data_IF_916340814980
#
_entry.id   IF_916340814980
#
_cell.length_a   1.000
_cell.length_b   1.000
_cell.length_c   1.000
_cell.angle_alpha   90.00
_cell.angle_beta   90.00
_cell.angle_gamma   90.00
#
_symmetry.space_group_name_H-M   'P 1'
#
loop_
_entity.id
_entity.type
_entity.pdbx_description
1 polymer ?
#
# COMPACT_ATOMS: atom_id res chain seq x y z
N UNK A 1 -8.89 15.63 -23.80
CA UNK A 1 -7.70 14.66 -23.27
C UNK A 1 -6.52 14.29 -24.03
N UNK A 2 -5.27 14.91 -23.32
CA UNK A 2 -4.13 14.25 -23.93
C UNK A 2 -3.93 13.05 -24.94
N UNK A 3 -3.23 13.32 -25.66
CA UNK A 3 -2.74 11.66 -25.90
C UNK A 3 -2.08 10.74 -25.02
N UNK A 4 -1.72 11.13 -24.35
CA UNK A 4 -0.64 10.76 -23.29
C UNK A 4 -1.40 10.42 -21.99
N UNK A 5 -2.29 11.03 -21.57
CA UNK A 5 -3.59 10.45 -20.55
C UNK A 5 -4.65 9.72 -21.18
N UNK A 6 -4.67 9.18 -22.31
CA UNK A 6 -5.48 8.47 -23.12
C UNK A 6 -4.59 7.36 -23.60
N UNK A 7 -2.96 6.81 -23.28
CA UNK A 7 -2.37 5.52 -23.07
C UNK A 7 -1.99 5.42 -24.69
N UNK A 8 -2.03 6.85 -25.64
CA UNK A 8 -2.34 6.77 -27.16
C UNK A 8 -0.22 6.93 -27.55
N UNK A 9 0.38 7.33 -26.22
CA UNK A 9 1.75 8.31 -26.52
C UNK A 9 1.81 8.08 -24.98
N UNK A 10 3.59 7.21 -24.78
CA UNK A 10 3.67 7.36 -23.57
C UNK A 10 5.38 7.65 -23.49
N UNK A 11 5.66 8.13 -22.42
CA UNK A 11 6.98 9.10 -22.44
C UNK A 11 7.81 7.55 -22.42
N UNK A 12 8.78 8.24 -23.88
CA UNK A 12 9.85 7.88 -24.37
C UNK A 12 11.33 8.10 -23.61
N UNK A 13 11.57 9.29 -23.42
CA UNK A 13 12.74 9.51 -22.33
C UNK A 13 12.30 11.25 -21.97
N UNK A 14 13.28 11.83 -21.18
CA UNK A 14 13.17 13.26 -20.48
C UNK A 14 14.89 13.68 -20.90
N UNK A 15 15.19 14.82 -21.50
CA UNK A 15 16.05 15.67 -21.82
C UNK A 15 15.76 17.23 -21.49
N UNK A 16 16.96 18.15 -20.23
CA UNK A 16 16.44 19.10 -20.02
C UNK A 16 14.98 19.48 -19.74
N UNK A 17 14.19 18.25 -18.40
CA UNK A 17 13.05 18.55 -17.56
C UNK A 17 11.95 18.72 -19.32
N UNK A 18 12.18 18.03 -20.45
CA UNK A 18 11.61 18.04 -21.57
C UNK A 18 10.85 16.50 -21.92
N UNK A 19 9.83 16.22 -21.92
CA UNK A 19 9.42 14.78 -21.92
C UNK A 19 9.11 15.04 -23.77
N UNK A 20 9.96 13.83 -23.93
CA UNK A 20 9.31 12.97 -25.34
C UNK A 20 8.99 11.80 -25.43
N UNK A 21 7.45 11.93 -26.04
CA UNK A 21 6.93 11.13 -26.59
C UNK A 21 7.00 10.06 -27.79
N UNK A 22 6.50 8.60 -27.74
CA UNK A 22 6.65 7.59 -28.86
C UNK A 22 5.04 6.78 -28.37
N UNK A 23 5.47 5.95 -29.68
CA UNK A 23 3.87 4.82 -29.71
C UNK A 23 4.04 3.90 -28.37
N UNK A 24 2.92 3.50 -27.45
CA UNK A 24 3.50 2.52 -26.66
C UNK A 24 4.53 1.47 -27.42
N UNK A 25 3.71 0.94 -28.66
CA UNK A 25 4.25 -0.27 -29.24
C UNK A 25 6.08 -0.61 -29.59
N UNK A 26 6.48 0.99 -29.47
CA UNK A 26 7.71 0.83 -29.78
C UNK A 26 8.88 1.32 -28.70
N UNK A 27 8.08 1.56 -27.54
CA UNK A 27 8.87 1.86 -25.97
C UNK A 27 8.61 0.68 -25.27
N UNK A 28 7.15 0.03 -25.18
CA UNK A 28 7.06 -1.15 -24.40
C UNK A 28 7.45 -2.58 -24.77
N UNK A 29 7.85 -3.56 -24.30
CA UNK A 29 8.32 -4.54 -24.78
C UNK A 29 7.06 -5.09 -24.91
N UNK A 30 7.38 -6.25 -26.14
CA UNK A 30 6.12 -7.03 -27.29
C UNK A 30 5.23 -7.57 -25.97
N UNK A 31 6.42 -8.33 -25.15
CA UNK A 31 5.56 -9.46 -24.04
C UNK A 31 4.33 -8.51 -22.85
N UNK A 32 4.77 -7.22 -22.91
CA UNK A 32 4.08 -6.44 -21.83
C UNK A 32 3.06 -6.05 -22.74
N UNK A 33 3.22 -4.92 -23.88
CA UNK A 33 2.63 -4.26 -24.70
C UNK A 33 1.02 -5.68 -25.10
N UNK A 34 1.14 -6.73 -25.55
CA UNK A 34 0.54 -7.59 -25.34
C UNK A 34 -0.38 -8.36 -24.70
N UNK A 35 0.06 -8.27 -23.38
CA UNK A 35 -0.35 -9.02 -22.50
C UNK A 35 -2.05 -9.18 -22.41
N UNK A 36 -3.00 -10.05 -22.25
CA UNK A 36 -4.04 -9.69 -22.12
C UNK A 36 -4.83 -8.91 -21.33
N UNK A 37 -5.77 -8.00 -21.30
CA UNK A 37 -6.61 -7.05 -20.36
C UNK A 37 -6.25 -8.01 -19.12
N UNK A 38 -6.92 -7.13 -17.93
CA UNK A 38 -7.41 -8.03 -16.62
C UNK A 38 -8.57 -7.53 -16.99
N UNK A 39 -9.39 -8.83 -17.34
CA UNK A 39 -10.78 -9.10 -18.27
C UNK A 39 -11.70 -8.41 -16.79
N UNK A 40 -11.30 -8.58 -15.42
CA UNK A 40 -12.65 -8.11 -14.39
C UNK A 40 -12.05 -6.85 -13.67
N UNK A 41 -12.71 -5.71 -13.98
CA UNK A 41 -12.81 -4.70 -13.04
C UNK A 41 -12.60 -5.19 -11.27
N UNK A 42 -13.08 -6.07 -10.67
CA UNK A 42 -12.56 -6.64 -9.05
C UNK A 42 -11.34 -7.24 -9.17
N UNK A 43 -10.81 -7.68 -9.91
CA UNK A 43 -9.59 -7.93 -10.36
C UNK A 43 -8.54 -7.30 -10.32
N UNK A 44 -8.64 -6.08 -10.98
CA UNK A 44 -8.07 -4.94 -11.30
C UNK A 44 -7.39 -3.97 -9.82
N UNK A 45 -8.51 -4.35 -9.37
CA UNK A 45 -9.00 -3.39 -8.19
C UNK A 45 -8.27 -3.81 -6.93
N UNK A 46 -7.99 -5.13 -6.69
CA UNK A 46 -7.77 -6.41 -6.13
C UNK A 46 -6.24 -5.77 -6.13
N UNK A 47 -5.46 -6.00 -7.15
CA UNK A 47 -3.99 -5.91 -7.85
C UNK A 47 -3.82 -4.72 -7.57
N UNK A 48 -4.60 -3.33 -7.91
CA UNK A 48 -4.07 -2.37 -6.88
C UNK A 48 -4.09 -2.46 -5.91
N UNK A 49 -5.16 -2.62 -5.11
CA UNK A 49 -4.77 -2.70 -3.22
C UNK A 49 -3.59 -3.67 -3.26
N UNK A 50 -3.46 -4.78 -3.36
CA UNK A 50 -2.30 -5.41 -3.52
C UNK A 50 -0.61 -4.78 -3.30
N UNK A 51 -1.05 -4.09 -4.53
CA UNK A 51 0.28 -3.32 -4.64
C UNK A 51 0.59 -2.11 -3.71
N UNK A 52 -0.59 -1.46 -3.23
CA UNK A 52 -0.44 -0.61 -1.94
C UNK A 52 0.20 -1.15 -1.10
N UNK A 53 -0.85 -2.37 -0.61
CA UNK A 53 0.10 -2.79 0.63
C UNK A 53 1.47 -3.48 0.59
N UNK A 54 2.48 -3.81 -0.64
CA UNK A 54 3.13 -4.00 -0.74
C UNK A 54 4.28 -2.62 -0.73
N UNK A 55 3.59 -1.65 -1.09
CA UNK A 55 4.97 -0.43 -1.34
C UNK A 55 4.23 0.58 0.18
N UNK A 56 3.52 0.00 0.96
CA UNK A 56 3.42 1.01 2.06
C UNK A 56 3.98 -0.09 3.18
N UNK A 57 3.55 -1.13 2.78
CA UNK A 57 3.74 -1.97 3.90
C UNK A 57 3.05 -2.33 5.11
N UNK A 58 2.39 -1.52 5.59
CA UNK A 58 1.47 -1.35 6.70
C UNK A 58 0.64 -0.30 6.08
N UNK A 59 -1.02 -0.39 6.16
CA UNK A 59 -1.77 0.26 5.92
C UNK A 59 -3.11 0.68 6.48
N UNK A 60 -4.07 1.35 6.83
CA UNK A 60 -5.33 1.01 7.51
C UNK A 60 -5.94 1.26 5.96
N UNK A 61 -7.42 0.77 5.93
CA UNK A 61 -8.69 0.64 5.61
C UNK A 61 -9.23 2.08 5.01
N UNK A 62 -9.06 2.95 6.23
CA UNK A 62 -8.99 4.19 5.83
C UNK A 62 -8.24 4.97 6.45
N UNK A 63 -7.84 6.02 5.16
CA UNK A 63 -6.60 6.63 5.35
C UNK A 63 -6.54 7.89 4.07
N UNK A 64 -5.28 8.31 4.24
CA UNK A 64 -5.81 9.56 2.35
C UNK A 64 -6.51 9.06 1.19
N UNK A 65 -7.57 9.56 0.69
CA UNK A 65 -7.96 9.03 -0.47
C UNK A 65 -6.99 8.75 -1.81
N UNK A 66 -6.17 9.35 -1.85
CA UNK A 66 -5.06 9.27 -2.76
C UNK A 66 -3.84 7.69 -2.89
N UNK A 67 -3.89 7.37 -1.46
CA UNK A 67 -3.24 6.13 -1.19
C UNK A 67 -4.26 5.05 -2.15
N UNK A 68 -5.44 5.75 -1.84
CA UNK A 68 -6.69 4.17 -2.64
C UNK A 68 -6.72 4.92 -3.91
N UNK A 69 -6.18 5.97 -4.78
CA UNK A 69 -6.56 5.98 -5.90
C UNK A 69 -6.51 4.61 -7.16
N UNK A 70 -7.55 4.63 -7.62
CA UNK A 70 -7.84 2.90 -8.75
C UNK A 70 -8.17 1.78 -7.85
N UNK A 71 -8.15 1.80 -6.45
CA UNK A 71 -8.77 0.46 -5.78
C UNK A 71 -10.17 0.54 -5.44
N UNK A 72 -11.22 1.12 -6.68
CA UNK A 72 -12.77 0.99 -6.71
C UNK A 72 -12.89 2.12 -5.49
N UNK A 73 -14.44 1.63 -5.19
CA UNK A 73 -15.45 2.07 -4.13
C UNK A 73 -14.39 2.10 -2.88
N UNK A 74 -15.23 3.06 -1.61
CA UNK A 74 -14.34 2.47 -0.05
C UNK A 74 -15.47 1.18 0.14
N UNK A 75 -16.26 1.03 -0.57
CA UNK A 75 -17.29 -0.48 -0.15
C UNK A 75 -16.67 -1.69 -1.01
N UNK A 76 -16.09 -1.23 -2.29
CA UNK A 76 -15.69 -2.58 -2.83
C UNK A 76 -14.20 -2.93 -2.17
N UNK A 77 -13.47 -1.77 -1.86
CA UNK A 77 -12.08 -1.77 -1.15
C UNK A 77 -12.16 -2.76 0.38
N UNK A 78 -13.48 -2.26 0.97
CA UNK A 78 -13.74 -3.12 2.09
C UNK A 78 -13.72 -4.33 2.31
N UNK A 79 -14.69 -4.51 0.94
CA UNK A 79 -15.43 -6.28 0.40
C UNK A 79 -13.69 -7.22 0.62
N UNK A 80 -12.85 -6.38 -0.83
CA UNK A 80 -11.84 -6.92 -1.03
C UNK A 80 -10.82 -6.94 0.11
N UNK A 81 -10.27 -6.05 1.00
CA UNK A 81 -9.64 -6.25 2.45
C UNK A 81 -10.43 -7.46 2.91
N UNK A 82 -11.35 -7.42 3.35
CA UNK A 82 -12.42 -9.13 4.18
C UNK A 82 -11.78 -10.22 3.39
N UNK A 83 -11.94 -10.10 1.77
CA UNK A 83 -11.70 -11.65 1.13
C UNK A 83 -10.35 -12.06 0.95
N UNK A 84 -8.95 -10.34 1.21
CA UNK A 84 -8.02 -10.98 1.26
C UNK A 84 -7.35 -11.60 2.76
N UNK A 85 -8.10 -11.03 4.08
CA UNK A 85 -8.18 -11.62 5.17
C UNK A 85 -8.53 -13.07 5.32
N UNK A 86 -9.61 -13.15 4.96
CA UNK A 86 -10.30 -15.06 4.73
C UNK A 86 -9.56 -15.79 3.87
N UNK A 87 -9.07 -15.18 2.86
CA UNK A 87 -7.26 -15.83 2.09
C UNK A 87 -6.57 -16.18 2.61
N UNK A 88 -6.18 -15.57 3.68
CA UNK A 88 -4.43 -15.45 4.37
C UNK A 88 -3.74 -14.69 3.73
N UNK A 89 -3.99 -13.78 3.14
CA UNK A 89 -2.92 -12.65 1.97
C UNK A 89 -2.74 -11.49 3.09
N UNK A 90 -3.77 -10.75 3.60
CA UNK A 90 -3.85 -9.61 4.58
C UNK A 90 -4.03 -10.41 5.80
N UNK A 91 -2.99 -9.91 7.02
CA UNK A 91 -3.50 -9.72 8.40
C UNK A 91 -3.41 -8.61 9.07
N UNK A 92 -4.18 -8.89 9.89
CA UNK A 92 -4.64 -7.60 10.54
C UNK A 92 -3.65 -7.35 11.79
N UNK A 93 -3.71 -6.03 12.28
CA UNK A 93 -2.36 -5.44 12.66
C UNK A 93 -2.87 -4.77 14.29
N UNK A 94 -3.00 -5.03 15.32
CA UNK A 94 -2.89 -3.73 16.22
C UNK A 94 -1.63 -3.31 17.07
N UNK A 95 -1.61 -1.94 16.47
CA UNK A 95 -0.43 -1.21 17.21
C UNK A 95 -1.26 -0.92 18.96
N UNK A 96 -0.04 -1.21 19.84
CA UNK A 96 -0.05 -1.17 20.70
C UNK A 96 0.56 -0.11 21.31
N UNK A 97 -0.34 1.08 21.67
CA UNK A 97 -0.03 2.61 21.90
C UNK A 97 0.57 2.60 23.21
N UNK A 98 0.34 1.53 24.11
CA UNK A 98 1.25 2.03 25.26
C UNK A 98 2.52 1.70 25.41
N UNK A 99 3.29 0.79 24.30
CA UNK A 99 4.27 0.82 23.77
C UNK A 99 5.14 1.72 23.83
N UNK A 100 6.69 1.68 24.66
CA UNK A 100 7.44 2.57 24.28
C UNK A 100 7.97 2.57 22.74
N UNK A 101 8.25 3.64 22.19
CA UNK A 101 8.38 3.92 20.86
C UNK A 101 9.80 3.66 20.59
N UNK A 102 10.50 2.40 19.81
CA UNK A 102 12.13 1.98 19.86
C UNK A 102 12.44 1.19 20.88
N UNK A 103 11.71 0.24 21.40
CA UNK A 103 12.06 -0.81 22.25
C UNK A 103 11.43 -1.99 22.00
N UNK A 104 10.94 -2.19 21.43
CA UNK A 104 10.32 -3.97 21.43
C UNK A 104 9.53 -4.17 19.71
N UNK A 105 9.97 -4.82 19.22
CA UNK A 105 8.72 -5.63 18.54
C UNK A 105 7.48 -6.25 19.35
N UNK A 106 7.31 -5.77 20.23
CA UNK A 106 6.09 -5.94 21.28
C UNK A 106 4.89 -4.80 20.30
N UNK A 107 5.13 -3.56 19.60
CA UNK A 107 4.38 -2.63 19.81
C UNK A 107 3.10 -3.69 18.44
N UNK A 108 3.83 -3.87 17.71
CA UNK A 108 2.33 -4.87 16.74
C UNK A 108 2.37 -6.31 17.23
N UNK A 109 1.21 -6.18 17.68
CA UNK A 109 0.47 -7.44 18.62
C UNK A 109 -0.94 -7.87 17.56
N UNK A 110 -0.02 -8.81 16.86
CA UNK A 110 -0.80 -9.81 15.63
C UNK A 110 -1.97 -9.97 16.61
N UNK A 111 -3.09 -9.87 16.05
CA UNK A 111 -4.85 -10.25 16.26
C UNK A 111 -4.17 -12.05 15.62
N UNK A 112 -3.90 -12.71 16.11
CA UNK A 112 -3.62 -14.41 15.77
C UNK A 112 -5.35 -14.72 16.38
N UNK A 113 -6.00 -15.69 15.83
CA UNK A 113 -7.04 -16.18 16.11
C UNK A 113 -8.20 -15.46 16.50
N UNK A 114 -9.45 -15.13 15.25
CA UNK A 114 -10.18 -14.88 14.90
C UNK A 114 -11.35 -14.32 15.98
N UNK A 115 -10.18 -13.49 16.58
CA UNK A 115 -10.78 -12.28 18.11
C UNK A 115 -11.71 -11.27 17.37
N UNK A 116 -13.28 -11.25 17.28
CA UNK A 116 -13.33 -9.74 16.63
C UNK A 116 -12.89 -8.67 17.30
N UNK A 117 -12.79 -7.64 16.18
CA UNK A 117 -12.12 -6.63 16.53
C UNK A 117 -12.73 -5.43 17.14
N UNK A 118 -12.62 -5.32 18.44
CA UNK A 118 -13.62 -4.47 19.69
C UNK A 118 -14.45 -3.05 18.96
N UNK A 119 -15.39 -2.89 18.83
CA UNK A 119 -16.71 -2.06 18.00
C UNK A 119 -16.11 -0.64 18.50
N UNK A 120 -15.09 -0.56 19.44
CA UNK A 120 -14.67 0.73 20.05
C UNK A 120 -12.57 1.00 20.09
N UNK A 121 -12.59 0.23 19.14
CA UNK A 121 -10.65 0.45 18.83
C UNK A 121 -10.32 0.88 17.72
N UNK A 122 -9.48 1.52 17.13
CA UNK A 122 -9.09 2.29 16.22
C UNK A 122 -9.24 1.14 15.45
N UNK A 123 -9.30 1.43 14.03
CA UNK A 123 -9.60 0.98 12.72
C UNK A 123 -7.90 -0.43 13.13
N UNK A 124 -7.78 -1.62 12.42
CA UNK A 124 -7.06 -2.41 12.31
C UNK A 124 -5.93 -2.05 11.22
N UNK A 125 -4.91 -2.15 11.64
CA UNK A 125 -3.72 -2.19 10.39
C UNK A 125 -4.20 -3.16 9.93
N UNK A 126 -3.71 -3.36 8.53
CA UNK A 126 -3.47 -5.35 7.22
C UNK A 126 -2.00 -4.92 7.00
N UNK A 127 -1.48 -6.40 7.28
CA UNK A 127 0.00 -6.19 6.11
C UNK A 127 -0.39 -7.55 5.28
N UNK A 128 0.85 -8.09 4.84
CA UNK A 128 0.98 -9.02 3.75
C UNK A 128 1.63 -9.78 4.59
N UNK A 129 0.33 -11.06 5.05
CA UNK A 129 0.72 -12.18 5.60
C UNK A 129 2.45 -12.50 5.09
N UNK A 130 2.69 -12.79 4.19
CA UNK A 130 4.25 -13.30 3.64
C UNK A 130 5.40 -12.38 4.27
N UNK A 131 4.97 -11.23 4.89
CA UNK A 131 6.11 -10.24 5.30
C UNK A 131 5.89 -10.01 7.05
N UNK A 132 5.21 -10.77 7.45
CA UNK A 132 4.77 -10.91 9.16
C UNK A 132 5.92 -10.98 9.55
N UNK A 133 6.83 -12.22 8.65
CA UNK A 133 8.63 -12.42 9.83
C UNK A 133 9.52 -10.97 9.68
N UNK A 134 9.31 -10.16 9.14
CA UNK A 134 10.04 -8.91 9.32
C UNK A 134 9.70 -8.13 10.53
N UNK A 135 8.44 -8.12 11.40
CA UNK A 135 8.79 -7.95 13.05
C UNK A 135 9.46 -8.67 13.86
N UNK A 136 9.53 -10.05 13.44
CA UNK A 136 10.61 -10.74 14.37
C UNK A 136 12.41 -10.15 13.81
N UNK A 137 12.11 -10.07 13.18
CA UNK A 137 13.80 -9.76 12.74
C UNK A 137 14.62 -8.56 13.36
N UNK A 138 15.60 -8.48 14.05
CA UNK A 138 16.49 -7.68 14.76
C UNK A 138 16.24 -6.44 13.70
N UNK A 139 16.33 -4.89 14.38
CA UNK A 139 16.00 -4.00 13.98
C UNK A 139 17.53 -3.27 13.28
N UNK A 140 17.67 -3.00 12.30
CA UNK A 140 19.05 -2.82 11.50
C UNK A 140 19.50 -1.26 12.54
N UNK A 141 20.79 -1.54 12.26
CA UNK A 141 21.16 -0.45 12.93
C UNK A 141 21.11 0.81 12.47
N UNK A 142 20.51 1.42 13.61
CA UNK A 142 20.05 2.93 13.47
C UNK A 142 20.99 3.84 12.16
N UNK A 143 19.94 4.32 11.57
CA UNK A 143 20.65 5.06 10.13
C UNK A 143 19.82 5.71 10.05
N UNK A 144 19.42 7.03 9.77
CA UNK A 144 19.23 8.55 8.96
C UNK A 144 18.81 8.61 7.62
N UNK A 145 17.51 7.83 7.38
CA UNK A 145 16.83 8.04 6.06
C UNK A 145 15.96 9.36 6.26
N UNK A 146 16.62 9.98 4.90
CA UNK A 146 15.80 11.26 4.41
C UNK A 146 14.35 10.41 3.50
N UNK A 147 12.98 10.73 3.74
CA UNK A 147 11.86 10.52 3.27
C UNK A 147 11.52 11.54 2.04
N UNK A 148 11.35 11.39 0.99
CA UNK A 148 11.17 12.66 0.08
C UNK A 148 9.45 12.97 0.47
N UNK A 149 8.48 14.19 0.51
CA UNK A 149 7.34 14.45 0.69
C UNK A 149 6.34 13.63 0.53
N UNK A 150 6.42 13.06 -1.05
CA UNK A 150 5.45 12.52 -1.51
C UNK A 150 5.68 10.61 -1.20
N UNK A 151 6.43 10.66 -0.23
CA UNK A 151 6.53 9.56 0.44
C UNK A 151 5.32 8.57 0.81
N UNK A 152 4.94 7.66 0.69
CA UNK A 152 3.54 6.46 1.21
C UNK A 152 3.17 6.96 2.41
N UNK A 153 4.69 6.31 3.43
CA UNK A 153 4.33 6.43 4.66
C UNK A 153 3.87 7.62 5.36
N UNK A 154 4.19 9.02 5.01
CA UNK A 154 3.89 9.97 5.27
C UNK A 154 2.60 10.52 4.89
N UNK A 155 1.76 10.11 3.78
CA UNK A 155 0.45 10.32 3.72
C UNK A 155 -0.71 10.03 4.82
N UNK A 156 -0.55 9.22 5.80
CA UNK A 156 -1.12 8.98 6.43
C UNK A 156 -1.00 9.03 8.04
N UNK A 157 -1.01 10.70 8.11
CA UNK A 157 -0.80 11.42 9.04
C UNK A 157 -1.24 10.85 10.83
N UNK A 158 -2.32 9.85 10.49
CA UNK A 158 -2.29 9.32 11.43
C UNK A 158 -2.01 8.18 12.01
N UNK A 159 -1.81 7.56 10.75
CA UNK A 159 -0.63 6.27 11.05
C UNK A 159 0.51 6.67 11.64
N UNK A 160 1.48 7.70 11.14
CA UNK A 160 2.55 8.73 11.49
C UNK A 160 2.12 8.78 12.97
N UNK A 161 1.51 9.62 13.42
CA UNK A 161 0.91 10.05 14.76
C UNK A 161 1.37 8.70 15.62
N UNK A 162 0.57 7.77 15.47
CA UNK A 162 0.40 6.12 15.88
C UNK A 162 1.16 5.54 16.44
N UNK A 163 1.94 5.48 15.03
CA UNK A 163 2.97 4.44 15.23
C UNK A 163 4.45 5.11 15.79
N UNK A 164 4.56 5.99 15.61
CA UNK A 164 6.09 7.45 15.57
C UNK A 164 5.47 8.53 16.82
N UNK A 165 5.15 8.60 17.10
CA UNK A 165 3.86 9.88 17.73
C UNK A 165 5.11 11.12 17.67
N UNK A 166 4.19 11.47 16.20
CA UNK A 166 5.31 12.69 15.34
C UNK A 166 4.00 13.07 14.66
N UNK A 167 3.40 14.10 14.53
CA UNK A 167 2.88 15.14 13.93
C UNK A 167 3.46 16.17 13.14
#
# INVERSE_FOLDING_TARGET
RSLWASGLLVTHHRKGGRHYYDLPQRVIPAEYFNAPPLLDVAEYHRWILMRRYQAAGILRPVTDPAIWSGCGTGAERAQAVKDLVEAGVLTPILIDESAPIGRSNDAARLLLDGQAVPKEKPLPFYMLTNTLHLLDEALPTPRMIFLGPLDSLLWDRKAVMQIFDFD
#
